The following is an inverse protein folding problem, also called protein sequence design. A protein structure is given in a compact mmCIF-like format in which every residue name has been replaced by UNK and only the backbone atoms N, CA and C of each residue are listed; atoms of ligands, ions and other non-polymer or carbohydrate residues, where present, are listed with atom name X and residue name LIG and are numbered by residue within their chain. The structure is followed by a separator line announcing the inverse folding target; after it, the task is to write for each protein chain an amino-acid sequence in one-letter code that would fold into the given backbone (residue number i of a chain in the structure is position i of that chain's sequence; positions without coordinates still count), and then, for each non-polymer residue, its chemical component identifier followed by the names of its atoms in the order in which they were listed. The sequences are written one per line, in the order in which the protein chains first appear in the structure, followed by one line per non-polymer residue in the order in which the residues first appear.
data_IF_474399688772
#
_entry.id   IF_474399688772
#
_cell.length_a   1.000
_cell.length_b   1.000
_cell.length_c   1.000
_cell.angle_alpha   90.00
_cell.angle_beta   90.00
_cell.angle_gamma   90.00
#
_symmetry.space_group_name_H-M   'P 1'
#
loop_
_entity.id
_entity.type
_entity.pdbx_description
1 polymer ?
#
# COMPACT_ATOMS: atom_id res chain seq x y z
N UNK A 1 -21.46 53.54 17.59
CA UNK A 1 -20.99 54.56 16.59
C UNK A 1 -20.90 55.98 16.20
N UNK A 2 -20.89 56.46 17.33
CA UNK A 2 -20.77 57.94 17.75
C UNK A 2 -19.48 58.65 18.41
N UNK A 3 -19.15 57.31 19.08
CA UNK A 3 -17.90 57.95 19.53
C UNK A 3 -16.47 58.43 18.64
N UNK A 4 -16.65 57.53 17.76
CA UNK A 4 -15.94 57.84 16.49
C UNK A 4 -15.85 58.82 16.17
N UNK A 5 -16.71 59.35 15.60
CA UNK A 5 -16.99 60.57 15.16
C UNK A 5 -16.62 61.37 15.88
N UNK A 6 -17.00 61.92 17.14
CA UNK A 6 -16.39 62.88 18.21
C UNK A 6 -14.71 62.66 18.04
N UNK A 7 -13.97 61.77 18.45
CA UNK A 7 -12.30 61.40 18.32
C UNK A 7 -12.08 62.28 16.90
N UNK A 8 -12.59 61.88 15.81
CA UNK A 8 -12.35 62.48 14.69
C UNK A 8 -12.32 64.06 14.68
N UNK A 9 -13.60 64.46 15.23
CA UNK A 9 -13.07 65.76 15.07
C UNK A 9 -12.39 66.25 15.99
N UNK A 10 -11.96 66.12 17.02
CA UNK A 10 -11.25 66.02 18.20
C UNK A 10 -9.49 66.59 17.72
N UNK A 11 -9.21 65.36 16.86
CA UNK A 11 -7.95 65.21 15.95
C UNK A 11 -7.68 66.34 15.11
N UNK A 12 -9.11 66.13 14.55
CA UNK A 12 -9.56 67.10 12.99
C UNK A 12 -9.26 68.63 13.72
N UNK A 13 -9.26 69.12 14.87
CA UNK A 13 -9.47 70.63 15.36
C UNK A 13 -8.49 70.29 15.86
N UNK A 14 -7.32 69.90 16.29
CA UNK A 14 -5.86 69.58 17.04
C UNK A 14 -4.88 69.71 15.90
N UNK A 15 -5.19 69.03 14.86
CA UNK A 15 -4.36 69.31 13.35
C UNK A 15 -4.64 70.59 12.78
N UNK A 16 -5.70 71.09 12.79
CA UNK A 16 -6.22 72.02 12.35
C UNK A 16 -5.16 73.63 13.16
N UNK A 17 -5.28 74.18 14.27
CA UNK A 17 -4.75 74.29 15.24
C UNK A 17 -3.36 74.22 14.95
N UNK A 18 -2.49 73.65 14.93
CA UNK A 18 -1.10 72.80 14.74
C UNK A 18 -0.68 73.42 13.47
N UNK A 19 -1.72 73.32 12.26
CA UNK A 19 -1.21 73.81 11.13
C UNK A 19 -1.57 75.30 10.97
N UNK A 20 -1.98 76.00 12.43
CA UNK A 20 -2.62 77.66 11.98
C UNK A 20 -0.53 77.67 13.25
N UNK A 21 -0.96 77.05 13.97
CA UNK A 21 0.14 77.80 15.08
C UNK A 21 2.18 77.56 14.17
N UNK A 22 1.54 76.42 13.31
CA UNK A 22 3.13 76.00 13.00
C UNK A 22 3.63 75.89 11.54
N UNK A 23 2.52 76.44 10.93
CA UNK A 23 2.72 77.21 9.19
C UNK A 23 3.57 76.24 8.85
N UNK A 24 4.53 76.75 8.72
CA UNK A 24 5.87 76.15 7.07
C UNK A 24 6.20 74.83 8.16
N UNK A 25 6.85 75.00 9.42
CA UNK A 25 7.41 73.50 9.85
C UNK A 25 6.06 72.40 9.93
N UNK A 26 4.95 72.63 10.11
CA UNK A 26 3.67 71.94 9.93
C UNK A 26 4.05 71.07 7.88
N UNK A 27 4.06 71.80 7.50
CA UNK A 27 4.17 71.62 6.12
C UNK A 27 5.38 70.65 5.87
N UNK A 28 6.89 70.97 6.23
CA UNK A 28 7.43 70.35 6.20
C UNK A 28 7.78 69.33 6.33
N UNK A 29 7.41 69.20 8.02
CA UNK A 29 7.06 67.95 8.47
C UNK A 29 6.32 67.06 7.88
N UNK A 30 5.24 67.37 7.17
CA UNK A 30 4.07 66.39 6.69
C UNK A 30 4.68 66.15 5.52
N UNK A 31 5.20 66.76 4.69
CA UNK A 31 6.60 66.37 3.40
C UNK A 31 7.51 65.34 4.36
N UNK A 32 8.73 65.60 4.88
CA UNK A 32 9.13 64.57 5.47
C UNK A 32 8.96 63.32 5.58
N UNK A 33 7.98 63.71 6.59
CA UNK A 33 6.40 62.10 6.76
C UNK A 33 6.36 61.28 5.64
N UNK A 34 5.75 61.98 4.48
CA UNK A 34 5.53 61.67 3.06
C UNK A 34 6.96 60.74 2.79
N UNK A 35 7.61 61.77 2.42
CA UNK A 35 8.93 60.93 1.97
C UNK A 35 9.58 59.64 2.75
N UNK A 36 9.51 59.88 3.85
CA UNK A 36 9.72 59.04 4.71
C UNK A 36 9.00 57.36 4.49
N UNK A 37 7.56 57.62 4.57
CA UNK A 37 6.86 56.58 3.94
C UNK A 37 7.03 56.05 2.35
N UNK A 38 7.20 56.90 1.40
CA UNK A 38 7.47 56.63 0.24
C UNK A 38 8.96 55.67 -0.19
N UNK A 39 9.42 56.01 0.64
CA UNK A 39 10.96 55.38 0.90
C UNK A 39 10.93 54.10 1.67
N UNK A 40 10.52 53.58 2.73
CA UNK A 40 10.40 53.15 3.37
C UNK A 40 9.26 51.86 2.89
N UNK A 41 8.38 51.95 1.90
CA UNK A 41 7.27 51.39 0.47
C UNK A 41 8.44 51.04 -0.51
N UNK A 42 9.44 51.46 -1.07
CA UNK A 42 10.01 51.25 -1.91
C UNK A 42 11.06 50.38 -0.67
N UNK A 43 11.72 50.06 0.16
CA UNK A 43 12.74 49.49 0.49
C UNK A 43 12.08 48.34 0.48
N UNK A 44 11.19 48.18 1.46
CA UNK A 44 9.68 47.22 1.59
C UNK A 44 9.78 46.09 0.29
N UNK A 45 9.43 47.63 -0.98
CA UNK A 45 9.09 46.16 -2.18
C UNK A 45 10.47 45.64 -2.63
N UNK A 46 11.39 46.23 -2.67
CA UNK A 46 12.46 45.93 -3.34
C UNK A 46 13.20 45.06 -2.35
N UNK A 47 13.44 44.70 -0.84
CA UNK A 47 13.64 43.79 -0.33
C UNK A 47 12.72 42.17 -0.32
N UNK A 48 11.26 42.77 -0.65
CA UNK A 48 10.42 41.63 -0.67
C UNK A 48 10.28 41.07 -2.13
N UNK A 49 10.72 42.10 -2.93
CA UNK A 49 10.80 41.53 -4.74
C UNK A 49 12.09 40.59 -4.20
N UNK A 50 13.30 40.78 -3.90
CA UNK A 50 14.41 40.03 -3.54
C UNK A 50 14.54 38.86 -2.91
N UNK A 51 13.36 39.11 -1.59
CA UNK A 51 13.52 38.05 -0.94
C UNK A 51 12.08 36.76 -1.44
N UNK A 52 11.62 37.34 -2.45
CA UNK A 52 10.74 36.26 -3.36
C UNK A 52 11.62 35.57 -4.44
N UNK A 53 12.58 36.45 -4.87
CA UNK A 53 13.51 36.01 -5.88
C UNK A 53 14.49 34.85 -5.34
N UNK A 54 15.12 34.91 -4.14
CA UNK A 54 15.65 34.25 -3.15
C UNK A 54 15.21 33.07 -2.88
N UNK A 55 13.88 33.57 -2.42
CA UNK A 55 12.87 31.85 -1.82
C UNK A 55 12.43 31.20 -3.00
N UNK A 56 12.15 32.32 -4.44
CA UNK A 56 11.68 30.70 -5.68
C UNK A 56 12.95 30.27 -6.53
N UNK A 57 14.14 30.70 -6.10
CA UNK A 57 15.24 30.34 -6.62
C UNK A 57 15.76 29.62 -5.80
N UNK A 58 16.12 28.96 -4.64
CA UNK A 58 15.74 27.81 -3.67
C UNK A 58 14.94 27.05 -3.81
N UNK A 59 13.20 27.43 -3.78
CA UNK A 59 12.53 26.10 -4.33
C UNK A 59 12.86 26.37 -5.78
N UNK A 60 13.10 26.81 -6.55
CA UNK A 60 13.85 26.13 -8.65
C UNK A 60 14.71 25.09 -8.04
N UNK A 61 16.37 25.46 -7.08
CA UNK A 61 16.67 24.56 -6.98
C UNK A 61 16.79 23.12 -5.69
N UNK A 62 15.46 23.47 -5.36
CA UNK A 62 15.15 22.38 -4.53
C UNK A 62 14.14 21.28 -5.50
N UNK A 63 13.16 22.17 -5.69
CA UNK A 63 12.61 21.11 -6.88
C UNK A 63 12.72 20.95 -8.17
N UNK A 64 14.18 21.26 -8.67
CA UNK A 64 15.00 20.49 -9.64
C UNK A 64 15.81 19.65 -9.15
N UNK A 65 15.87 19.21 -8.22
CA UNK A 65 16.44 18.04 -7.06
C UNK A 65 15.36 17.56 -7.04
N UNK A 66 13.80 17.95 -6.43
CA UNK A 66 12.66 16.53 -6.68
C UNK A 66 11.63 17.24 -7.78
N UNK A 67 12.78 16.53 -8.91
CA UNK A 67 12.25 16.19 -9.70
C UNK A 67 11.54 15.02 -10.04
N UNK A 68 10.08 14.89 -9.74
CA UNK A 68 8.72 14.19 -10.27
C UNK A 68 8.43 13.01 -9.69
N UNK A 69 9.50 12.49 -9.26
CA UNK A 69 9.70 11.06 -9.05
C UNK A 69 9.45 10.77 -7.63
N UNK A 70 9.97 11.26 -6.02
CA UNK A 70 9.48 11.59 -5.17
C UNK A 70 8.12 11.17 -4.17
N UNK A 71 7.02 12.16 -4.48
CA UNK A 71 5.81 12.16 -4.49
C UNK A 71 4.79 11.50 -5.54
N UNK A 72 5.54 11.23 -6.50
CA UNK A 72 4.91 9.95 -7.71
C UNK A 72 5.15 8.52 -6.95
N UNK A 73 6.48 8.28 -6.45
CA UNK A 73 6.71 7.05 -5.72
C UNK A 73 6.16 6.67 -3.91
N UNK A 74 5.99 8.37 -3.45
CA UNK A 74 5.36 8.15 -2.51
C UNK A 74 3.71 8.29 -2.45
N UNK A 75 2.92 8.32 -3.49
CA UNK A 75 1.78 8.19 -4.29
C UNK A 75 1.80 6.37 -4.78
N UNK A 76 2.95 5.86 -5.29
CA UNK A 76 3.02 4.43 -5.40
C UNK A 76 2.87 3.79 -4.60
N UNK A 77 3.50 3.85 -3.40
CA UNK A 77 3.61 3.38 -1.92
C UNK A 77 2.32 3.29 -1.00
N UNK A 78 1.55 4.32 -1.86
CA UNK A 78 0.73 4.65 -0.67
C UNK A 78 -1.20 4.91 -1.44
N UNK A 79 -0.79 4.62 -2.88
CA UNK A 79 -1.97 4.12 -3.51
C UNK A 79 -2.06 2.87 -2.98
N UNK A 80 -2.87 2.10 -2.30
CA UNK A 80 -3.52 0.98 -2.27
C UNK A 80 -3.21 0.07 -3.40
N UNK A 81 -2.47 -0.60 -3.46
CA UNK A 81 -2.19 -2.01 -4.59
C UNK A 81 -3.34 -2.63 -5.49
N UNK A 82 -4.76 -1.77 -4.79
CA UNK A 82 -6.18 -1.80 -5.59
C UNK A 82 -5.99 -1.32 -7.05
N UNK A 83 -4.91 -1.16 -7.54
CA UNK A 83 -4.69 -1.39 -9.30
C UNK A 83 -4.72 -2.66 -8.90
N UNK A 84 -5.80 -3.80 -9.18
CA UNK A 84 -5.62 -4.49 -9.95
C UNK A 84 -5.08 -4.86 -11.12
N UNK A 85 -3.05 -5.22 -11.07
CA UNK A 85 -2.26 -5.20 -12.10
C UNK A 85 -2.81 -6.40 -12.98
N UNK A 86 -3.49 -5.81 -14.15
CA UNK A 86 -4.03 -7.20 -15.11
C UNK A 86 -3.14 -8.19 -15.02
N UNK A 87 -3.79 -9.23 -14.03
CA UNK A 87 -3.53 -10.20 -14.24
C UNK A 87 -3.67 -11.03 -15.14
N UNK A 88 -2.15 -11.66 -15.90
CA UNK A 88 -2.58 -12.34 -16.98
C UNK A 88 -3.73 -13.57 -16.34
N UNK A 89 -4.78 -13.85 -17.37
CA UNK A 89 -5.81 -14.17 -17.44
C UNK A 89 -5.53 -15.84 -17.17
N UNK A 90 -4.23 -16.37 -17.99
CA UNK A 90 -4.05 -17.45 -17.66
C UNK A 90 -2.88 -17.59 -16.95
N UNK A 91 -3.36 -18.98 -16.35
CA UNK A 91 -2.65 -19.78 -15.25
C UNK A 91 -2.33 -21.01 -15.39
N UNK A 92 -3.22 -21.63 -16.83
CA UNK A 92 -2.62 -22.88 -17.09
C UNK A 92 -2.27 -22.77 -18.64
N UNK A 93 -2.76 -21.93 -19.04
CA UNK A 93 -3.18 -22.32 -20.25
C UNK A 93 -4.28 -22.27 -21.63
N UNK A 94 -4.94 -22.79 -20.49
CA UNK A 94 -6.84 -23.64 -21.12
C UNK A 94 -7.65 -22.47 -20.65
N UNK A 95 -8.11 -21.95 -21.76
CA UNK A 95 -8.85 -20.73 -20.93
C UNK A 95 -10.27 -21.80 -19.89
N UNK A 96 -11.42 -22.80 -20.62
CA UNK A 96 -11.87 -23.59 -19.68
C UNK A 96 -11.45 -23.54 -18.58
N UNK A 97 -10.70 -24.49 -18.20
CA UNK A 97 -9.68 -24.56 -16.99
C UNK A 97 -9.36 -23.67 -15.93
N UNK A 98 -8.80 -22.10 -16.47
CA UNK A 98 -8.78 -21.04 -16.37
C UNK A 98 -9.90 -20.16 -15.74
N UNK A 99 -10.65 -20.31 -16.17
CA UNK A 99 -12.07 -19.67 -15.85
C UNK A 99 -12.43 -20.35 -14.73
N UNK A 100 -12.78 -21.82 -14.50
CA UNK A 100 -13.80 -22.27 -13.77
C UNK A 100 -12.55 -22.55 -12.05
N UNK A 101 -11.57 -22.68 -12.22
CA UNK A 101 -10.55 -22.25 -10.95
C UNK A 101 -10.65 -21.21 -10.70
N UNK A 102 -10.42 -19.53 -11.61
CA UNK A 102 -10.94 -18.55 -10.37
C UNK A 102 -12.17 -18.31 -10.17
N UNK A 103 -12.96 -19.15 -10.80
CA UNK A 103 -14.40 -19.19 -9.96
C UNK A 103 -14.43 -19.74 -8.86
N UNK A 104 -13.99 -21.47 -8.42
CA UNK A 104 -13.52 -21.90 -7.30
C UNK A 104 -12.79 -20.90 -6.36
N UNK A 105 -11.83 -20.32 -6.91
CA UNK A 105 -10.93 -19.60 -6.00
C UNK A 105 -11.54 -18.42 -5.51
N UNK A 106 -12.09 -17.89 -6.47
CA UNK A 106 -13.09 -16.72 -5.62
C UNK A 106 -14.49 -17.34 -4.81
N UNK A 107 -14.89 -17.88 -4.63
CA UNK A 107 -16.16 -18.52 -3.97
C UNK A 107 -14.63 -19.36 -2.45
N UNK A 108 -14.08 -19.60 -3.18
CA UNK A 108 -13.22 -20.14 -1.43
C UNK A 108 -12.55 -19.10 -0.46
N UNK A 109 -11.85 -17.88 -1.65
CA UNK A 109 -11.90 -16.98 -0.78
C UNK A 109 -13.29 -15.88 0.11
N UNK A 110 -14.29 -15.59 -0.81
CA UNK A 110 -15.16 -15.05 -0.10
C UNK A 110 -16.12 -16.06 0.80
N UNK A 111 -16.18 -17.19 0.91
CA UNK A 111 -16.53 -18.03 2.35
C UNK A 111 -15.76 -18.06 3.53
N UNK A 112 -14.36 -18.66 3.00
CA UNK A 112 -13.79 -19.27 4.07
C UNK A 112 -12.08 -17.81 4.24
N UNK A 113 -12.49 -17.15 3.34
CA UNK A 113 -11.17 -16.34 3.85
C UNK A 113 -12.07 -14.66 4.42
N UNK A 114 -12.47 -14.10 3.45
CA UNK A 114 -13.22 -12.86 3.38
C UNK A 114 -13.86 -13.14 5.01
N UNK A 115 -14.74 -14.42 5.34
CA UNK A 115 -15.49 -14.26 6.90
C UNK A 115 -14.79 -13.69 8.04
N UNK A 116 -13.87 -14.56 8.08
CA UNK A 116 -13.01 -14.11 9.33
C UNK A 116 -11.82 -12.97 9.07
N UNK A 117 -11.40 -12.78 7.96
CA UNK A 117 -10.22 -12.07 7.36
C UNK A 117 -11.00 -10.79 8.12
N UNK A 118 -12.41 -10.40 8.15
CA UNK A 118 -13.35 -8.63 7.79
C UNK A 118 -13.10 -9.20 9.52
N UNK A 119 -13.53 -9.41 10.17
CA UNK A 119 -12.98 -9.69 11.75
C UNK A 119 -11.96 -9.03 12.80
N UNK A 120 -10.98 -9.17 11.95
CA UNK A 120 -9.38 -9.00 12.38
C UNK A 120 -9.04 -7.41 11.54
N UNK A 121 -9.30 -7.69 10.53
CA UNK A 121 -8.83 -6.31 9.35
C UNK A 121 -9.49 -6.31 8.16
N UNK A 122 -9.56 -4.70 7.88
CA UNK A 122 -10.55 -4.33 6.92
C UNK A 122 -9.91 -3.81 5.66
N UNK A 123 -8.49 -4.39 5.75
CA UNK A 123 -7.38 -4.19 4.51
C UNK A 123 -7.38 -4.78 3.47
N UNK A 124 -7.89 -4.37 2.18
CA UNK A 124 -7.79 -5.69 0.93
C UNK A 124 -6.73 -6.22 0.98
N UNK A 125 -5.50 -5.36 1.29
CA UNK A 125 -4.09 -5.69 0.72
C UNK A 125 -3.68 -6.99 0.84
N UNK A 126 -4.32 -7.39 1.95
CA UNK A 126 -3.79 -9.53 2.06
C UNK A 126 -5.14 -10.10 1.02
N UNK A 127 -6.31 -9.82 0.97
CA UNK A 127 -6.82 -10.51 -0.58
C UNK A 127 -5.87 -9.94 -1.52
N UNK A 128 -5.42 -9.38 -1.85
CA UNK A 128 -4.55 -9.13 -3.10
C UNK A 128 -4.00 -9.87 -3.37
N UNK A 129 -2.46 -10.17 -2.17
CA UNK A 129 -1.11 -10.90 -1.79
C UNK A 129 -1.87 -12.42 -1.83
N UNK A 130 -3.03 -12.61 -1.32
CA UNK A 130 -3.37 -13.89 -1.27
C UNK A 130 -3.53 -14.67 -3.08
N UNK A 131 -4.40 -13.65 -3.73
CA UNK A 131 -4.62 -13.74 -4.83
C UNK A 131 -3.50 -14.32 -5.77
N UNK A 132 -2.42 -13.01 -5.82
CA UNK A 132 -1.14 -13.69 -6.42
C UNK A 132 -0.76 -14.65 -5.87
N UNK A 133 -0.35 -14.88 -4.82
CA UNK A 133 0.33 -16.14 -4.03
C UNK A 133 -0.07 -17.25 -4.90
N UNK A 134 -1.60 -17.81 -4.76
CA UNK A 134 -2.36 -18.59 -5.23
C UNK A 134 -2.17 -18.94 -7.11
N UNK A 135 -2.13 -17.51 -7.67
CA UNK A 135 -1.43 -17.77 -9.08
C UNK A 135 -0.40 -18.48 -9.16
N UNK A 136 0.31 -18.00 -8.80
CA UNK A 136 1.85 -18.56 -8.62
C UNK A 136 1.65 -19.88 -8.24
N UNK A 137 1.08 -20.36 -7.01
CA UNK A 137 1.39 -21.77 -6.55
C UNK A 137 0.56 -22.47 -8.37
N UNK A 138 -0.54 -21.96 -8.76
CA UNK A 138 -1.30 -22.83 -9.83
C UNK A 138 -0.44 -22.81 -11.08
N UNK A 139 0.19 -21.82 -11.34
CA UNK A 139 0.75 -21.43 -12.39
C UNK A 139 2.19 -22.73 -12.22
N UNK A 140 3.14 -22.48 -11.41
CA UNK A 140 4.51 -23.31 -10.87
C UNK A 140 3.87 -25.18 -10.95
N UNK A 141 2.53 -25.64 -10.36
CA UNK A 141 1.93 -26.59 -10.04
C UNK A 141 1.49 -26.73 -12.06
N UNK A 142 0.89 -26.14 -12.63
CA UNK A 142 0.79 -26.73 -13.88
C UNK A 142 1.69 -26.73 -15.05
N UNK A 143 2.92 -25.88 -14.69
CA UNK A 143 3.71 -26.18 -15.46
C UNK A 143 4.94 -27.37 -15.15
N UNK A 144 4.85 -27.96 -13.82
CA UNK A 144 5.67 -29.16 -13.48
C UNK A 144 4.48 -30.00 -13.90
N UNK A 145 3.42 -30.50 -13.64
CA UNK A 145 2.28 -31.05 -14.13
C UNK A 145 2.59 -31.61 -15.63
N UNK A 146 3.09 -30.49 -16.70
CA UNK A 146 3.39 -30.59 -17.85
C UNK A 146 4.40 -31.40 -18.57
N UNK A 147 5.49 -31.54 -17.36
CA UNK A 147 6.68 -32.10 -17.30
C UNK A 147 6.19 -33.47 -16.98
N UNK A 148 5.77 -34.07 -16.27
CA UNK A 148 5.23 -35.46 -15.69
C UNK A 148 4.94 -36.37 -17.05
N UNK A 149 5.07 -37.34 -17.51
CA UNK A 149 4.80 -38.06 -18.12
C UNK A 149 3.47 -39.07 -17.74
N UNK A 150 2.11 -38.96 -17.50
CA UNK A 150 1.14 -39.10 -16.79
C UNK A 150 0.60 -40.46 -16.96
N UNK A 151 0.89 -40.70 -18.45
CA UNK A 151 0.40 -42.13 -18.73
C UNK A 151 0.97 -43.15 -18.27
N UNK A 152 2.31 -43.33 -17.88
CA UNK A 152 3.41 -44.41 -16.99
C UNK A 152 3.43 -44.27 -15.31
N UNK A 153 3.03 -42.92 -15.28
CA UNK A 153 2.48 -42.74 -13.93
C UNK A 153 1.04 -43.14 -13.33
N UNK A 154 0.47 -43.20 -14.16
CA UNK A 154 -1.49 -43.55 -13.62
C UNK A 154 -1.22 -45.16 -13.92
N UNK A 155 -0.67 -46.02 -15.31
CA UNK A 155 -1.20 -47.04 -15.55
C UNK A 155 -0.08 -47.76 -14.95
N UNK A 156 1.20 -47.56 -14.17
CA UNK A 156 2.23 -48.72 -13.49
C UNK A 156 2.96 -48.08 -12.45
N UNK A 157 3.10 -46.95 -12.06
CA UNK A 157 3.86 -46.16 -10.97
C UNK A 157 2.35 -46.69 -9.23
N UNK A 158 1.61 -45.53 -10.07
CA UNK A 158 0.58 -45.75 -8.98
C UNK A 158 0.01 -47.11 -8.43
N UNK A 159 -0.43 -47.32 -9.84
CA UNK A 159 -1.23 -48.96 -9.47
C UNK A 159 0.09 -49.80 -8.48
N UNK A 160 0.91 -50.16 -9.09
CA UNK A 160 2.25 -50.60 -8.40
C UNK A 160 2.28 -50.55 -6.57
N UNK A 161 2.35 -49.23 -6.48
CA UNK A 161 2.37 -48.38 -5.38
C UNK A 161 0.73 -49.12 -4.83
N UNK A 162 -0.51 -48.53 -4.85
CA UNK A 162 -1.23 -49.31 -3.99
C UNK A 162 -1.35 -50.81 -4.13
N UNK A 163 -0.73 -51.81 -5.10
CA UNK A 163 -0.69 -53.37 -4.80
C UNK A 163 0.83 -53.95 -4.16
N UNK A 164 1.40 -52.69 -3.70
CA UNK A 164 2.63 -53.02 -2.65
C UNK A 164 2.25 -52.83 -1.13
N UNK A 165 1.61 -51.44 -1.60
CA UNK A 165 0.87 -51.13 -0.19
C UNK A 165 -0.43 -52.26 0.60
N UNK A 166 -0.77 -52.59 -0.57
CA UNK A 166 -2.25 -54.00 -0.55
C UNK A 166 -1.16 -55.05 0.48
N UNK A 167 -0.36 -55.65 -0.63
CA UNK A 167 0.25 -56.96 -0.23
C UNK A 167 0.69 -56.28 0.97
N UNK A 168 1.40 -55.67 1.68
CA UNK A 168 2.34 -55.29 2.69
C UNK A 168 1.40 -55.39 3.63
N UNK A 169 0.34 -54.72 3.61
CA UNK A 169 -1.05 -54.86 4.51
C UNK A 169 -1.30 -56.39 4.85
N UNK A 170 -1.52 -57.03 3.66
CA UNK A 170 -2.06 -58.61 3.92
C UNK A 170 -0.76 -59.14 4.76
N UNK A 171 0.23 -58.60 4.24
CA UNK A 171 1.52 -59.56 5.18
C UNK A 171 1.58 -59.48 6.58
N UNK A 172 1.42 -57.89 6.71
CA UNK A 172 1.01 -57.40 8.28
C UNK A 172 -0.30 -58.34 8.75
N UNK A 173 -1.44 -58.37 8.53
CA UNK A 173 -2.10 -59.06 8.72
C UNK A 173 -2.41 -61.11 9.02
N UNK A 174 -1.66 -61.07 8.12
CA UNK A 174 -1.01 -63.04 7.79
C UNK A 174 -0.23 -62.68 9.02
N UNK A 175 0.94 -62.15 9.36
CA UNK A 175 1.47 -62.03 10.27
C UNK A 175 0.88 -62.19 11.89
N UNK A 176 0.01 -60.98 11.94
CA UNK A 176 -0.56 -60.63 13.40
C UNK A 176 -1.36 -61.89 13.78
N UNK A 177 -2.05 -62.39 12.40
CA UNK A 177 -3.19 -63.28 12.94
C UNK A 177 -2.41 -64.92 13.33
N UNK A 178 -1.03 -65.10 12.63
CA UNK A 178 -0.42 -66.36 12.65
C UNK A 178 0.06 -66.03 14.34
N UNK A 179 0.45 -64.61 14.81
CA UNK A 179 1.23 -64.60 15.72
C UNK A 179 -0.24 -64.46 16.76
N UNK A 180 -1.10 -64.44 16.93
CA UNK A 180 -2.34 -64.57 17.32
C UNK A 180 -2.73 -66.17 17.70
N UNK A 181 -2.02 -67.02 17.05
CA UNK A 181 -2.22 -68.22 16.93
C UNK A 181 -0.98 -68.88 18.22
N UNK A 182 0.27 -68.44 18.10
CA UNK A 182 1.43 -68.70 18.89
C UNK A 182 1.30 -67.79 19.89
N UNK A 183 1.06 -68.04 21.28
CA UNK A 183 0.66 -67.25 22.62
C UNK A 183 2.43 -66.86 22.94
N UNK A 184 3.12 -65.83 22.37
CA UNK A 184 4.25 -64.72 22.71
C UNK A 184 3.96 -64.02 22.06
N UNK A 185 3.55 -62.87 23.32
CA UNK A 185 2.96 -61.47 23.14
C UNK A 185 4.54 -60.64 22.63
N UNK A 186 5.43 -61.11 23.60
CA UNK A 186 6.77 -61.17 23.49
C UNK A 186 7.61 -61.00 21.86
N UNK A 187 7.30 -61.60 21.49
CA UNK A 187 7.59 -61.81 19.81
C UNK A 187 7.18 -60.92 18.91
N UNK A 188 5.97 -60.74 19.36
CA UNK A 188 4.98 -59.67 18.60
C UNK A 188 5.15 -58.19 18.45
N UNK A 189 5.84 -57.62 19.78
CA UNK A 189 6.01 -56.38 19.70
C UNK A 189 7.55 -56.44 19.07
N UNK A 190 8.23 -57.14 18.86
CA UNK A 190 9.79 -57.25 18.13
C UNK A 190 9.56 -56.74 17.03
N UNK A 191 8.42 -57.34 16.38
CA UNK A 191 8.09 -57.77 14.82
C UNK A 191 7.69 -56.60 14.49
N UNK A 192 7.08 -55.81 15.07
CA UNK A 192 6.50 -54.72 14.78
C UNK A 192 7.02 -53.33 14.56
N UNK A 193 8.27 -53.34 15.31
CA UNK A 193 8.90 -52.15 15.61
C UNK A 193 10.38 -52.44 14.75
N UNK A 194 10.36 -53.23 14.43
CA UNK A 194 12.14 -53.45 13.39
C UNK A 194 11.69 -53.33 12.35
#
# INVERSE_FOLDING_TARGET
MAVSGMTVMWLLLAACLFFVSFQVYAILLCLYALAFTSGALVILYHFGKQAVIIRGEQTKTTLGKFSHGGIEKVKQFMEPSTKIKNFDKRMTGASVIDDVLKEVLEFTVRDYIKTWYRQISDHDSFLVDFWQCAQKVIITFSNRSKEIDWMPYFTQRLVDDFASHIRLYRRAADKTAQAKSEDNVAALENAFFD
#
